data_IF_685634385775
#
_entry.id   IF_685634385775
#
_cell.length_a   1.000
_cell.length_b   1.000
_cell.length_c   1.000
_cell.angle_alpha   90.00
_cell.angle_beta   90.00
_cell.angle_gamma   90.00
#
_symmetry.space_group_name_H-M   'P 1'
#
loop_
_entity.id
_entity.type
_entity.pdbx_description
1 polymer ?
#
# COMPACT_ATOMS: atom_id res chain seq x y z
N UNK A 1 12.39 29.65 4.90
CA UNK A 1 10.47 29.55 4.66
C UNK A 1 10.56 28.14 4.35
N UNK A 2 9.79 27.29 4.71
CA UNK A 2 9.85 25.77 4.33
C UNK A 2 8.66 25.53 3.28
N UNK A 3 9.02 25.21 2.05
CA UNK A 3 8.43 24.67 0.64
C UNK A 3 6.95 23.48 1.14
N UNK A 4 7.60 22.80 2.33
CA UNK A 4 6.77 21.88 2.81
C UNK A 4 6.04 22.41 3.85
N UNK A 5 4.79 21.82 4.30
CA UNK A 5 4.23 21.95 5.49
C UNK A 5 4.96 21.60 6.65
N UNK A 6 5.57 22.19 7.49
CA UNK A 6 6.03 21.35 9.14
C UNK A 6 4.56 20.89 9.72
N UNK A 7 4.25 19.71 9.51
CA UNK A 7 3.46 18.93 9.86
C UNK A 7 2.55 18.57 9.26
N UNK A 8 3.05 17.04 8.44
CA UNK A 8 2.37 15.96 8.74
C UNK A 8 3.38 15.00 8.31
N UNK A 9 3.92 14.23 9.38
CA UNK A 9 4.81 13.12 10.11
C UNK A 9 4.12 11.64 9.69
N UNK A 10 2.89 11.54 9.11
CA UNK A 10 2.31 10.78 8.64
C UNK A 10 2.99 10.30 7.21
N UNK A 11 3.42 11.27 6.58
CA UNK A 11 4.12 10.96 5.14
C UNK A 11 5.55 10.71 5.43
N UNK A 12 6.00 10.88 6.47
CA UNK A 12 7.43 10.06 7.21
C UNK A 12 7.19 8.84 7.25
N UNK A 13 6.03 7.59 7.09
CA UNK A 13 6.00 6.67 7.49
C UNK A 13 6.88 5.54 6.11
N UNK A 14 7.78 5.13 6.61
CA UNK A 14 8.90 5.05 5.70
C UNK A 14 8.58 3.08 5.61
N UNK A 15 7.65 2.62 6.48
CA UNK A 15 6.96 1.12 6.38
C UNK A 15 6.18 1.41 7.40
N UNK A 16 4.67 1.07 6.85
CA UNK A 16 3.47 0.36 8.10
C UNK A 16 3.08 -1.35 7.80
N UNK A 17 2.60 -1.59 8.77
CA UNK A 17 1.54 -3.05 8.61
C UNK A 17 0.52 -3.07 9.31
N UNK A 18 -0.90 -2.96 8.54
CA UNK A 18 -1.76 -3.37 8.94
C UNK A 18 -2.39 -4.54 8.74
N UNK A 19 -3.74 -4.97 9.66
CA UNK A 19 -4.18 -5.72 9.94
C UNK A 19 -5.41 -5.96 9.54
N UNK A 20 -6.22 -6.31 8.38
CA UNK A 20 -7.57 -6.50 8.08
C UNK A 20 -8.06 -7.43 8.04
N UNK A 21 -9.30 -7.93 9.00
CA UNK A 21 -10.04 -9.00 9.15
C UNK A 21 -11.05 -9.00 7.42
N UNK A 22 -9.87 -10.11 6.73
CA UNK A 22 -10.42 -10.67 5.47
C UNK A 22 -11.78 -10.01 4.97
N UNK A 23 -12.57 -11.02 6.03
CA UNK A 23 -13.96 -11.35 5.97
C UNK A 23 -14.52 -9.49 5.79
N UNK A 24 -14.58 -9.30 6.20
CA UNK A 24 -15.31 -7.82 6.91
C UNK A 24 -14.49 -7.13 5.44
N UNK A 25 -13.45 -6.98 5.22
CA UNK A 25 -12.72 -5.62 4.32
C UNK A 25 -13.99 -6.18 3.02
N UNK A 26 -13.86 -7.58 2.41
CA UNK A 26 -14.53 -8.24 1.52
C UNK A 26 -15.95 -7.76 1.71
N UNK A 27 -16.88 -7.99 2.44
CA UNK A 27 -18.37 -7.57 2.66
C UNK A 27 -18.35 -5.86 2.44
N UNK A 28 -17.47 -5.55 3.17
CA UNK A 28 -17.66 -4.14 3.01
C UNK A 28 -17.72 -3.08 1.85
N UNK A 29 -16.94 -3.96 1.08
CA UNK A 29 -16.85 -3.71 -0.85
C UNK A 29 -17.91 -4.68 -1.61
N UNK A 30 -18.66 -5.36 -0.47
CA UNK A 30 -20.01 -6.10 -1.82
C UNK A 30 -19.61 -7.25 -2.51
N UNK A 31 -18.49 -8.00 -2.24
CA UNK A 31 -17.63 -8.82 -2.44
C UNK A 31 -18.21 -9.71 -1.28
N UNK A 32 -18.99 -11.33 -1.58
CA UNK A 32 -19.48 -12.06 -1.06
C UNK A 32 -18.46 -12.93 -0.38
N UNK A 33 -18.00 -12.72 0.75
CA UNK A 33 -16.92 -13.59 1.78
C UNK A 33 -17.41 -15.08 1.80
N UNK A 34 -18.87 -16.08 1.94
CA UNK A 34 -19.18 -17.13 1.61
C UNK A 34 -17.90 -18.30 1.21
N UNK A 35 -17.58 -18.04 0.17
CA UNK A 35 -16.58 -18.94 -0.34
C UNK A 35 -14.97 -19.41 0.78
N UNK A 36 -14.05 -20.04 -0.31
CA UNK A 36 -12.87 -20.19 0.18
C UNK A 36 -12.25 -18.37 -0.03
N UNK A 37 -11.67 -18.45 1.46
CA UNK A 37 -10.35 -17.22 1.61
C UNK A 37 -9.12 -17.85 1.79
N UNK A 38 -8.66 -18.97 1.85
CA UNK A 38 -6.94 -19.42 2.11
C UNK A 38 -6.73 -18.57 0.69
N UNK A 39 -6.42 -18.35 -0.17
CA UNK A 39 -6.03 -17.74 -1.37
C UNK A 39 -6.58 -16.73 -1.58
N UNK A 40 -5.50 -15.53 -2.27
CA UNK A 40 -6.30 -14.33 -3.14
C UNK A 40 -6.55 -15.15 -3.88
N UNK A 41 -6.14 -15.49 -5.27
CA UNK A 41 -6.71 -15.97 -6.33
C UNK A 41 -8.39 -16.20 -6.19
N UNK A 42 -8.85 -16.99 -5.12
CA UNK A 42 -10.10 -17.66 -4.59
C UNK A 42 -11.57 -16.37 -4.87
N UNK A 43 -10.95 -15.38 -4.23
CA UNK A 43 -11.42 -13.83 -4.50
C UNK A 43 -11.37 -12.43 -4.84
N UNK A 44 -10.60 -13.05 -5.75
CA UNK A 44 -9.95 -11.50 -6.58
C UNK A 44 -9.14 -11.57 -7.67
N UNK A 45 -9.13 -10.88 -8.51
CA UNK A 45 -7.49 -10.56 -9.22
C UNK A 45 -6.48 -9.42 -8.30
N UNK A 46 -5.42 -9.52 -8.80
CA UNK A 46 -4.50 -8.96 -7.89
C UNK A 46 -4.85 -7.64 -7.94
N UNK A 47 -5.16 -7.01 -9.03
CA UNK A 47 -5.40 -5.57 -9.21
C UNK A 47 -6.71 -4.82 -8.56
N UNK A 48 -7.43 -5.95 -8.41
CA UNK A 48 -8.66 -5.73 -7.61
C UNK A 48 -8.70 -5.74 -6.48
N UNK A 49 -7.78 -6.65 -5.69
CA UNK A 49 -7.73 -6.60 -4.21
C UNK A 49 -6.41 -5.85 -3.76
N UNK A 50 -5.51 -5.59 -4.60
CA UNK A 50 -5.09 -4.38 -4.33
C UNK A 50 -5.14 -2.73 -4.31
N UNK A 51 -6.45 -2.33 -5.22
CA UNK A 51 -7.43 -1.39 -5.60
C UNK A 51 -8.21 -1.41 -4.11
N UNK A 52 -9.17 -2.54 -3.72
CA UNK A 52 -9.91 -2.81 -2.57
C UNK A 52 -8.70 -2.36 -0.58
N UNK A 53 -7.72 -2.76 -1.22
CA UNK A 53 -6.91 -2.48 0.24
C UNK A 53 -6.73 -1.46 0.20
N UNK A 54 -6.11 -0.73 -0.95
CA UNK A 54 -6.05 1.19 -0.80
C UNK A 54 -7.41 1.74 -0.76
N UNK A 55 -8.52 1.49 -1.38
CA UNK A 55 -9.73 2.29 -0.78
C UNK A 55 -9.87 1.87 0.49
N UNK A 56 -9.85 0.80 1.35
CA UNK A 56 -9.72 0.52 2.56
C UNK A 56 -8.70 1.90 3.17
N UNK A 57 -7.28 1.44 3.28
CA UNK A 57 -6.67 2.60 3.67
C UNK A 57 -6.70 3.77 3.48
N UNK A 58 -7.59 4.23 2.34
CA UNK A 58 -7.73 5.77 2.47
C UNK A 58 -8.80 6.17 2.46
N UNK A 59 -9.60 5.57 3.17
CA UNK A 59 -11.42 5.57 3.71
C UNK A 59 -11.77 6.80 4.32
N UNK A 60 -10.71 7.20 5.42
CA UNK A 60 -10.60 8.35 6.30
C UNK A 60 -9.81 9.41 5.74
N UNK A 61 -8.97 9.81 4.62
CA UNK A 61 -8.94 10.82 3.84
C UNK A 61 -9.58 11.52 2.79
N UNK A 62 -11.23 11.76 2.74
CA UNK A 62 -11.47 12.40 1.63
C UNK A 62 -10.87 13.34 0.96
N UNK A 63 -10.68 12.91 -0.03
CA UNK A 63 -10.30 14.22 -1.03
C UNK A 63 -8.53 13.92 -1.22
N UNK A 64 -7.46 12.98 -1.02
CA UNK A 64 -6.49 12.66 -1.43
C UNK A 64 -6.04 11.66 -2.48
N UNK A 65 -5.34 12.46 -3.48
CA UNK A 65 -4.25 11.95 -4.36
C UNK A 65 -5.15 11.21 -5.24
N UNK A 66 -4.46 11.20 -6.39
CA UNK A 66 -4.44 10.29 -7.91
C UNK A 66 -3.91 9.51 -7.74
N UNK A 67 -4.28 8.22 -6.63
CA UNK A 67 -3.43 6.66 -6.86
C UNK A 67 -4.01 5.84 -7.55
N UNK A 68 -2.96 5.24 -8.08
CA UNK A 68 -2.92 4.32 -9.36
C UNK A 68 -2.21 2.92 -9.08
N UNK A 69 -2.78 1.56 -9.25
CA UNK A 69 -1.96 0.61 -9.40
C UNK A 69 -1.04 0.45 -10.07
N UNK A 70 0.59 0.49 -9.94
CA UNK A 70 1.01 0.32 -11.30
C UNK A 70 1.61 -0.90 -11.09
N UNK A 71 1.69 -2.18 -10.53
CA UNK A 71 1.64 -3.31 -10.55
C UNK A 71 1.10 -4.03 -9.58
N UNK A 72 0.20 -5.54 -9.90
CA UNK A 72 -0.05 -6.04 -9.07
C UNK A 72 0.08 -7.73 -9.25
N UNK A 73 0.76 -8.75 -8.36
CA UNK A 73 0.97 -10.37 -8.73
C UNK A 73 0.82 -11.16 -7.53
N UNK A 74 0.91 -12.26 -7.53
CA UNK A 74 0.17 -12.99 -6.59
C UNK A 74 1.70 -13.99 -6.33
N UNK A 75 2.24 -14.54 -5.37
CA UNK A 75 3.08 -15.37 -4.84
C UNK A 75 2.60 -16.87 -5.85
N UNK A 76 3.55 -17.61 -6.17
CA UNK A 76 2.99 -19.37 -7.21
C UNK A 76 1.97 -19.75 -5.86
N UNK A 77 1.66 -19.73 -4.68
CA UNK A 77 0.97 -20.30 -4.16
C UNK A 77 -0.38 -19.51 -3.97
N UNK A 78 -0.65 -18.63 -4.61
CA UNK A 78 -1.26 -17.45 -4.11
C UNK A 78 -2.13 -16.88 -2.67
N UNK A 79 -0.99 -17.03 -1.77
CA UNK A 79 -1.19 -16.42 -0.38
C UNK A 79 -0.76 -15.97 -0.11
N UNK A 80 0.40 -14.48 -1.07
CA UNK A 80 0.70 -13.47 -0.99
C UNK A 80 0.19 -12.77 -2.27
N UNK A 81 0.37 -11.69 -2.05
CA UNK A 81 0.07 -10.45 -3.31
C UNK A 81 0.71 -9.07 -2.91
N UNK A 82 1.21 -9.05 -3.90
CA UNK A 82 2.54 -8.09 -4.39
C UNK A 82 1.97 -6.88 -5.18
N UNK A 83 1.97 -5.56 -4.54
CA UNK A 83 1.33 -4.53 -5.31
C UNK A 83 2.00 -3.45 -5.45
N UNK A 84 2.29 -2.64 -6.27
CA UNK A 84 3.15 -1.20 -6.20
C UNK A 84 1.80 -0.31 -6.63
N UNK A 85 1.82 1.39 -5.69
CA UNK A 85 0.61 2.34 -5.98
C UNK A 85 2.05 3.23 -6.24
N UNK A 86 1.28 4.31 -7.16
CA UNK A 86 1.63 5.46 -7.32
C UNK A 86 0.73 6.89 -6.95
N UNK A 87 1.02 7.73 -6.10
CA UNK A 87 0.15 8.64 -5.99
C UNK A 87 0.72 9.84 -5.64
N UNK A 88 0.26 10.48 -6.75
CA UNK A 88 0.15 12.14 -6.55
C UNK A 88 0.61 12.69 -5.47
N UNK A 89 0.95 13.49 -4.62
CA UNK A 89 1.15 14.46 -4.47
C UNK A 89 0.59 15.84 -4.24
N UNK A 90 -0.51 15.93 -3.41
CA UNK A 90 -0.83 17.59 -3.41
C UNK A 90 0.18 18.35 -2.50
N UNK A 91 0.95 19.27 -3.33
CA UNK A 91 1.53 20.48 -3.17
C UNK A 91 0.82 22.02 -2.95
N UNK A 92 0.91 22.14 -2.07
CA UNK A 92 0.22 23.74 -1.66
C UNK A 92 0.86 24.68 -2.40
N UNK A 93 2.04 25.06 -2.65
CA UNK A 93 2.53 26.23 -3.24
C UNK A 93 3.82 25.71 -4.50
N UNK A 94 2.80 24.95 -5.42
CA UNK A 94 3.79 24.53 -6.35
C UNK A 94 4.92 25.02 -7.79
N UNK A 95 4.47 26.36 -7.61
CA UNK A 95 5.03 27.64 -7.83
C UNK A 95 6.69 27.36 -7.41
N UNK A 96 6.50 27.03 -6.13
CA UNK A 96 7.95 27.13 -4.97
C UNK A 96 9.24 25.41 -5.45
N UNK A 97 8.15 25.00 -5.58
CA UNK A 97 8.78 23.39 -5.94
C UNK A 97 9.21 23.41 -7.58
N UNK A 98 8.88 24.06 -8.48
CA UNK A 98 9.14 24.94 -10.10
C UNK A 98 10.73 25.17 -9.56
N UNK A 99 10.80 26.59 -9.10
CA UNK A 99 11.59 27.47 -8.69
C UNK A 99 12.54 26.58 -7.91
N UNK A 100 12.36 25.78 -6.99
CA UNK A 100 13.58 25.48 -6.42
C UNK A 100 13.84 23.72 -6.71
N UNK A 101 13.10 22.62 -7.11
CA UNK A 101 13.80 21.64 -7.53
C UNK A 101 13.24 21.31 -9.24
N UNK A 102 12.79 22.26 -10.07
CA UNK A 102 12.81 21.92 -11.13
C UNK A 102 11.18 21.14 -11.53
N UNK A 103 10.16 21.10 -10.65
CA UNK A 103 9.38 19.69 -10.68
C UNK A 103 8.09 20.42 -11.01
N UNK A 104 6.76 20.24 -11.57
CA UNK A 104 5.92 20.60 -11.66
C UNK A 104 5.00 19.32 -10.39
N UNK A 105 5.19 18.73 -10.51
CA UNK A 105 4.12 17.84 -9.70
C UNK A 105 5.25 16.66 -8.68
N UNK A 106 4.62 16.30 -7.75
CA UNK A 106 5.47 15.29 -6.39
C UNK A 106 4.15 13.52 -6.51
N UNK A 107 5.14 12.86 -7.00
CA UNK A 107 4.91 11.75 -6.81
C UNK A 107 5.43 11.03 -5.02
N UNK A 108 4.25 10.06 -5.11
CA UNK A 108 4.91 8.80 -3.86
C UNK A 108 5.10 7.32 -4.88
N UNK A 109 5.87 6.89 -4.51
CA UNK A 109 5.49 4.87 -4.71
C UNK A 109 5.61 4.74 -3.44
N UNK A 110 4.61 3.35 -3.51
CA UNK A 110 4.34 2.54 -2.36
C UNK A 110 4.61 1.13 -2.74
N UNK A 111 5.10 0.23 -2.37
CA UNK A 111 5.19 -0.99 -2.61
C UNK A 111 5.30 -1.63 -1.56
N UNK A 112 4.42 -2.87 -1.55
CA UNK A 112 3.21 -3.69 -0.69
C UNK A 112 3.33 -4.82 -0.36
N UNK A 113 2.89 -5.74 0.62
CA UNK A 113 2.70 -7.29 0.78
C UNK A 113 1.68 -7.50 1.16
N UNK A 114 0.88 -8.19 0.86
CA UNK A 114 -0.54 -8.49 1.60
C UNK A 114 -0.46 -10.00 1.48
N UNK A 115 -0.72 -10.89 3.01
CA UNK A 115 -0.28 -12.01 3.18
C UNK A 115 -1.75 -12.47 4.03
N UNK A 116 -2.00 -13.65 3.91
CA UNK A 116 -3.17 -14.87 4.70
C UNK A 116 -2.36 -15.86 5.32
N UNK A 117 -0.93 -15.15 5.12
CA UNK A 117 -0.45 -16.80 6.20
C UNK A 117 -1.13 -16.05 7.52
N UNK A 118 -1.06 -15.58 8.39
CA UNK A 118 -1.44 -15.50 9.60
C UNK A 118 -2.68 -16.46 9.85
N UNK A 119 -3.35 -17.06 9.71
CA UNK A 119 -4.48 -18.38 9.69
C UNK A 119 -5.69 -18.08 10.98
N UNK A 120 -5.40 -16.58 11.07
CA UNK A 120 -6.70 -15.77 11.95
C UNK A 120 -7.69 -15.22 11.36
N UNK A 121 -8.18 -15.75 10.30
CA UNK A 121 -9.12 -14.63 9.04
C UNK A 121 -8.39 -13.61 9.14
N UNK A 122 -7.33 -13.20 9.36
CA UNK A 122 -7.02 -11.89 9.03
C UNK A 122 -6.01 -11.63 7.62
N UNK A 123 -5.96 -11.05 7.06
CA UNK A 123 -5.10 -10.39 6.07
C UNK A 123 -4.27 -9.45 6.68
N UNK A 124 -2.44 -9.22 6.71
CA UNK A 124 -1.65 -8.26 6.93
C UNK A 124 -1.22 -7.82 5.87
N UNK A 125 -1.17 -6.99 5.79
CA UNK A 125 -0.72 -5.98 4.77
C UNK A 125 0.64 -5.21 5.08
N UNK A 126 2.02 -5.18 4.37
CA UNK A 126 3.30 -4.25 4.94
C UNK A 126 3.36 -3.11 3.69
N UNK A 127 3.16 -1.97 3.90
CA UNK A 127 3.78 -0.97 2.64
C UNK A 127 4.63 -0.03 3.19
N UNK A 128 5.43 0.01 2.04
CA UNK A 128 6.52 1.46 2.29
C UNK A 128 6.82 1.62 1.06
N UNK A 129 6.87 3.54 1.38
CA UNK A 129 6.89 4.25 0.47
C UNK A 129 7.86 5.26 0.74
N UNK A 130 8.22 6.12 -0.47
CA UNK A 130 9.26 7.24 -0.67
C UNK A 130 8.63 8.18 -1.73
N UNK A 131 9.18 8.79 -1.78
CA UNK A 131 9.08 10.05 -3.02
C UNK A 131 9.71 9.54 -4.46
N UNK A 132 8.97 9.17 -5.81
CA UNK A 132 9.57 8.93 -6.49
C UNK A 132 10.64 9.41 -6.85
N UNK A 133 11.74 10.05 -6.63
CA UNK A 133 13.28 10.39 -7.11
C UNK A 133 14.14 9.55 -5.96
N UNK A 134 13.72 9.85 -4.38
CA UNK A 134 14.24 8.58 -3.82
C UNK A 134 13.92 7.36 -4.01
N UNK A 135 12.88 7.08 -4.21
CA UNK A 135 12.46 5.55 -4.29
C UNK A 135 13.61 4.85 -5.69
N UNK A 136 13.21 5.63 -6.53
CA UNK A 136 14.39 5.14 -8.08
C UNK A 136 15.76 4.72 -7.35
N UNK A 137 16.64 5.31 -6.39
CA UNK A 137 17.83 5.25 -5.76
C UNK A 137 17.52 3.60 -4.75
N UNK A 138 19.14 4.02 -3.60
CA UNK A 138 19.30 2.74 -2.82
C UNK A 138 18.21 2.62 -1.87
N UNK A 139 17.15 3.71 -1.52
CA UNK A 139 16.17 3.38 -0.81
C UNK A 139 14.89 3.08 -1.61
N UNK A 140 14.31 2.91 -2.65
CA UNK A 140 13.67 2.24 -3.00
C UNK A 140 13.70 0.38 -3.14
N UNK A 141 15.06 -0.03 -3.78
CA UNK A 141 15.98 -1.36 -2.87
C UNK A 141 15.49 -1.54 -1.98
N UNK A 142 15.97 -1.10 -0.65
CA UNK A 142 15.82 -0.99 0.71
C UNK A 142 14.03 -1.19 1.16
N UNK A 143 13.50 -0.15 0.72
CA UNK A 143 11.61 -0.61 1.31
C UNK A 143 11.39 -1.85 0.39
N UNK A 144 11.77 -2.16 -0.96
CA UNK A 144 11.39 -3.81 -1.49
C UNK A 144 11.96 -4.56 -0.53
N UNK A 145 13.04 -4.52 -0.65
CA UNK A 145 13.65 -5.61 0.92
C UNK A 145 13.22 -5.82 2.23
N UNK A 146 12.87 -4.58 2.48
CA UNK A 146 12.02 -4.72 3.93
C UNK A 146 10.47 -5.11 3.79
N UNK A 147 9.54 -4.86 2.67
CA UNK A 147 8.43 -5.30 2.10
C UNK A 147 8.48 -7.03 2.22
N UNK A 148 9.44 -7.60 1.53
CA UNK A 148 9.55 -8.89 0.84
C UNK A 148 9.96 -9.70 2.16
N UNK A 149 10.95 -9.40 2.86
CA UNK A 149 11.94 -9.75 4.52
C UNK A 149 10.09 -10.13 5.27
N UNK A 150 9.23 -9.09 5.26
CA UNK A 150 8.25 -9.14 6.32
C UNK A 150 7.36 -10.45 5.84
N UNK A 151 7.92 -11.16 7.42
CA UNK A 151 6.97 -13.02 7.51
C UNK A 151 5.98 -12.99 8.22
N UNK A 152 4.38 -12.93 8.35
CA UNK A 152 3.54 -13.04 8.47
C UNK A 152 3.76 -14.06 10.01
N UNK A 153 3.51 -14.29 11.30
CA UNK A 153 3.75 -15.36 12.17
C UNK A 153 2.34 -16.16 12.08
N UNK A 154 1.95 -17.39 12.64
CA UNK A 154 1.10 -18.18 12.27
C UNK A 154 0.15 -18.09 13.72
N UNK A 155 -0.89 -17.66 13.74
CA UNK A 155 -1.74 -17.25 14.81
C UNK A 155 -2.63 -18.45 14.97
N UNK A 156 -2.87 -19.04 14.37
CA UNK A 156 -3.90 -20.13 14.75
C UNK A 156 -3.84 -21.12 16.13
N UNK A 157 -2.54 -21.44 16.77
CA UNK A 157 -2.27 -21.64 17.86
C UNK A 157 -2.45 -20.99 19.20
N UNK A 158 -3.14 -19.57 19.20
CA UNK A 158 -2.99 -19.03 20.21
C UNK A 158 -4.28 -18.28 21.33
#
# INVERSE_FOLDING_TARGET
>A
SSIFTAGEMSKAELVAVERYPTKVLLEENGIDASGDLSSFQSFGKPDAIANLINLHREKDKPGQSKTEITSASYSPDSKMLFFSLKSEIDVQKPELLMESYGLSRLFRITTAKASLNSNDGNMLVVFASALEKDFEGPDGVALQQSVDSFIPIDQSAA
#
